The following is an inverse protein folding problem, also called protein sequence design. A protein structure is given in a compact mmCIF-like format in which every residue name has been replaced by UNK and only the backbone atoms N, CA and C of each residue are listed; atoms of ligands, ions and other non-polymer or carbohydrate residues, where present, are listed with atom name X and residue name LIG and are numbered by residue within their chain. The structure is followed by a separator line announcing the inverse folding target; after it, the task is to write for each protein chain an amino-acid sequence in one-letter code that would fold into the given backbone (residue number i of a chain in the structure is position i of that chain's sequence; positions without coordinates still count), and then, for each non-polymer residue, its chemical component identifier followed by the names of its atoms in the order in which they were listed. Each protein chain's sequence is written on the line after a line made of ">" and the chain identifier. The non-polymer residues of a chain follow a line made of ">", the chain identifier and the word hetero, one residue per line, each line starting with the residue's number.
data_IF_453826323329
#
_entry.id   IF_453826323329
#
_cell.length_a   1.000
_cell.length_b   1.000
_cell.length_c   1.000
_cell.angle_alpha   90.00
_cell.angle_beta   90.00
_cell.angle_gamma   90.00
#
_symmetry.space_group_name_H-M   'P 1'
#
loop_
_entity.id
_entity.type
_entity.pdbx_description
1 polymer ?
#
# COMPACT_ATOMS: atom_id res chain seq x y z
N UNK A 1 -24.54 1.37 -7.90
CA UNK A 1 -25.34 0.07 -7.75
C UNK A 1 -24.91 -0.26 -6.56
N UNK A 2 -25.47 -0.56 -5.27
CA UNK A 2 -25.47 -0.71 -4.21
C UNK A 2 -24.85 -2.53 -3.63
N UNK A 3 -23.84 -2.94 -3.92
CA UNK A 3 -23.24 -4.21 -3.50
C UNK A 3 -23.67 -4.81 -2.32
N UNK A 4 -24.60 -5.71 -2.90
CA UNK A 4 -25.42 -6.63 -1.77
C UNK A 4 -24.46 -7.54 -0.92
N UNK A 5 -24.22 -8.17 0.28
CA UNK A 5 -23.63 -7.84 0.87
C UNK A 5 -23.37 -9.91 0.95
N UNK A 6 -23.48 -10.30 -0.18
CA UNK A 6 -23.02 -11.76 -0.86
C UNK A 6 -21.52 -12.17 -0.21
N UNK A 7 -20.94 -11.40 0.20
CA UNK A 7 -19.98 -12.16 0.45
C UNK A 7 -19.33 -13.19 1.54
N UNK A 8 -18.81 -14.17 1.95
CA UNK A 8 -18.50 -14.82 2.86
C UNK A 8 -17.47 -14.61 4.02
N UNK A 9 -16.28 -14.31 3.37
CA UNK A 9 -15.39 -13.89 4.20
C UNK A 9 -14.47 -13.12 2.98
N UNK A 10 -12.75 -13.13 3.23
CA UNK A 10 -12.11 -12.29 2.86
C UNK A 10 -11.56 -13.15 1.48
N UNK A 11 -11.66 -14.33 1.05
CA UNK A 11 -11.10 -14.93 0.03
C UNK A 11 -12.47 -14.83 -1.24
N UNK A 12 -13.39 -14.76 -0.96
CA UNK A 12 -14.35 -14.82 -1.66
C UNK A 12 -14.54 -13.53 -2.09
N UNK A 13 -14.59 -12.29 -1.18
CA UNK A 13 -14.19 -10.76 -1.76
C UNK A 13 -13.23 -10.46 -2.64
N UNK A 14 -11.79 -10.96 -2.06
CA UNK A 14 -10.63 -10.74 -3.04
C UNK A 14 -10.82 -11.42 -4.50
N UNK A 15 -11.40 -12.76 -4.39
CA UNK A 15 -11.54 -13.48 -5.74
C UNK A 15 -12.51 -13.16 -6.46
N UNK A 16 -13.25 -12.29 -6.00
CA UNK A 16 -14.65 -11.73 -7.04
C UNK A 16 -13.42 -10.23 -7.58
N UNK A 17 -13.23 -9.25 -6.09
CA UNK A 17 -12.64 -7.91 -6.80
C UNK A 17 -11.69 -8.26 -7.80
N UNK A 18 -10.93 -8.96 -7.71
CA UNK A 18 -9.38 -9.15 -8.25
C UNK A 18 -10.14 -10.58 -9.79
N UNK A 19 -10.98 -10.33 -9.98
CA UNK A 19 -11.05 -11.25 -11.15
C UNK A 19 -11.12 -11.26 -12.43
N UNK A 20 -10.35 -9.94 -12.85
CA UNK A 20 -10.47 -9.48 -13.95
C UNK A 20 -8.65 -10.25 -14.82
N UNK A 21 -8.75 -11.07 -15.06
CA UNK A 21 -7.59 -12.12 -15.70
C UNK A 21 -6.36 -10.81 -16.67
N UNK A 22 -7.51 -9.73 -17.09
CA UNK A 22 -6.67 -9.25 -17.93
C UNK A 22 -5.95 -7.63 -17.24
N UNK A 23 -5.94 -7.75 -16.03
CA UNK A 23 -5.91 -6.85 -14.93
C UNK A 23 -4.60 -7.55 -14.03
N UNK A 24 -4.94 -8.16 -13.22
CA UNK A 24 -4.52 -8.97 -12.12
C UNK A 24 -4.24 -10.23 -12.63
N UNK A 25 -3.40 -10.69 -11.63
CA UNK A 25 -2.45 -12.28 -11.09
C UNK A 25 -2.77 -12.40 -9.93
N UNK A 26 -3.42 -13.37 -9.47
CA UNK A 26 -3.25 -14.00 -7.70
C UNK A 26 -2.10 -14.92 -7.66
N UNK A 27 -1.67 -14.38 -6.45
CA UNK A 27 -0.73 -15.90 -5.83
C UNK A 27 -0.54 -15.62 -4.54
N UNK A 28 -1.30 -17.63 -4.12
CA UNK A 28 -1.74 -17.80 -3.49
C UNK A 28 -0.76 -18.10 -2.12
N UNK A 29 0.23 -17.81 -1.51
CA UNK A 29 1.25 -18.34 -0.25
C UNK A 29 0.62 -18.65 0.60
N UNK A 30 -0.53 -18.78 1.20
CA UNK A 30 -1.49 -18.40 2.44
C UNK A 30 -1.49 -20.41 3.23
N UNK A 31 -1.08 -21.35 2.68
CA UNK A 31 -0.88 -21.88 3.13
C UNK A 31 0.82 -22.65 3.97
N UNK A 32 1.27 -21.07 3.67
CA UNK A 32 2.64 -21.31 4.54
C UNK A 32 2.26 -20.65 6.41
N UNK A 33 2.70 -21.93 7.14
CA UNK A 33 2.12 -21.93 8.43
C UNK A 33 2.89 -20.86 9.52
N UNK A 34 3.86 -20.15 8.84
CA UNK A 34 3.98 -18.30 9.30
C UNK A 34 4.00 -17.60 8.90
N UNK A 35 4.09 -17.32 7.25
CA UNK A 35 4.17 -15.99 6.81
C UNK A 35 3.29 -16.13 5.41
N UNK A 36 1.63 -16.59 5.65
CA UNK A 36 0.92 -16.60 4.66
C UNK A 36 0.42 -15.56 4.31
N UNK A 37 1.11 -15.45 2.53
CA UNK A 37 0.33 -14.10 2.07
C UNK A 37 -0.65 -14.33 0.72
N UNK A 38 -1.34 -13.68 0.86
CA UNK A 38 -2.34 -13.59 -0.41
C UNK A 38 -2.16 -12.35 -1.33
N UNK A 39 -1.63 -12.39 -2.74
CA UNK A 39 -0.41 -11.57 -3.01
C UNK A 39 -1.47 -10.79 -4.72
N UNK A 40 -2.08 -10.37 -4.64
CA UNK A 40 -2.66 -9.66 -6.29
C UNK A 40 -1.28 -8.75 -6.86
N UNK A 41 -0.84 -9.34 -8.04
CA UNK A 41 -0.32 -8.56 -9.00
C UNK A 41 -0.55 -8.02 -9.90
N UNK A 42 -0.62 -6.61 -10.14
CA UNK A 42 -1.30 -5.46 -11.04
C UNK A 42 0.17 -6.21 -12.56
N UNK A 43 -1.05 -6.47 -13.57
CA UNK A 43 -0.07 -6.67 -14.99
C UNK A 43 -0.12 -5.46 -15.52
N UNK A 44 -0.65 -4.13 -15.57
CA UNK A 44 -0.71 -3.02 -16.14
C UNK A 44 0.25 -1.80 -15.24
N UNK A 45 0.60 -2.01 -14.32
CA UNK A 45 1.47 -1.28 -13.63
C UNK A 45 2.35 -2.53 -12.56
N UNK A 46 3.38 -2.15 -12.36
CA UNK A 46 4.30 -2.81 -11.16
C UNK A 46 3.96 -2.68 -9.63
N UNK A 47 2.26 -2.47 -9.45
CA UNK A 47 1.87 -2.54 -8.08
C UNK A 47 1.87 -4.08 -7.41
N UNK A 48 2.07 -4.49 -6.24
CA UNK A 48 1.57 -5.58 -5.40
C UNK A 48 0.77 -4.86 -4.79
N UNK A 49 -0.05 -5.48 -3.98
CA UNK A 49 -1.00 -5.52 -2.87
C UNK A 49 -1.13 -6.65 -2.06
N UNK A 50 -0.73 -7.26 -1.12
CA UNK A 50 -0.72 -7.78 -0.45
C UNK A 50 -2.15 -7.77 1.01
N UNK A 51 -2.35 -9.33 0.54
CA UNK A 51 -2.92 -9.65 2.30
C UNK A 51 -2.48 -10.13 3.46
N UNK A 52 -2.17 -10.09 4.23
CA UNK A 52 -0.88 -11.00 5.39
C UNK A 52 -1.65 -11.59 6.02
N UNK A 53 -1.53 -12.49 6.61
CA UNK A 53 -1.64 -13.93 7.27
C UNK A 53 -3.14 -13.76 7.59
N UNK A 54 -3.63 -14.61 6.71
CA UNK A 54 -5.23 -14.71 7.02
C UNK A 54 -5.26 -15.89 7.49
N UNK A 55 -6.38 -15.46 8.30
CA UNK A 55 -6.30 -17.12 9.69
C UNK A 55 -7.29 -18.21 8.67
N UNK A 56 -6.99 -19.46 9.15
CA UNK A 56 -7.66 -20.50 8.20
C UNK A 56 -9.24 -20.56 7.52
N UNK A 57 -9.63 -19.76 7.75
CA UNK A 57 -11.35 -19.40 7.72
C UNK A 57 -11.56 -18.36 7.11
N UNK A 58 -10.50 -17.50 6.48
CA UNK A 58 -10.53 -16.08 5.85
C UNK A 58 -11.18 -15.07 6.71
N UNK A 59 -11.67 -15.29 7.96
CA UNK A 59 -12.44 -14.34 8.60
C UNK A 59 -11.98 -13.44 8.97
N UNK A 60 -10.26 -13.41 9.16
CA UNK A 60 -9.46 -12.27 9.37
C UNK A 60 -8.49 -12.11 8.92
N UNK A 61 -7.87 -10.83 8.66
CA UNK A 61 -6.41 -10.51 8.23
C UNK A 61 -5.70 -9.62 8.98
N UNK A 62 -4.45 -9.95 9.31
CA UNK A 62 -3.21 -8.94 10.01
C UNK A 62 -3.20 -7.45 9.29
N UNK A 63 -2.73 -7.79 8.06
CA UNK A 63 -2.78 -6.68 7.52
C UNK A 63 -3.00 -6.53 6.01
N UNK A 64 -2.89 -5.21 5.23
CA UNK A 64 -2.95 -5.07 3.83
C UNK A 64 -2.26 -3.91 3.42
N UNK A 65 -1.10 -4.69 2.40
CA UNK A 65 -0.27 -3.48 2.05
C UNK A 65 0.28 -3.30 0.67
N UNK A 66 0.08 -1.98 -0.16
CA UNK A 66 0.39 -2.09 -1.32
C UNK A 66 1.82 -1.19 -1.49
N UNK A 67 2.64 -1.69 -2.43
CA UNK A 67 3.81 -1.35 -2.81
C UNK A 67 3.83 -1.80 -4.70
N UNK A 68 5.39 -0.78 -5.15
CA UNK A 68 5.58 -1.51 -6.17
C UNK A 68 6.99 -1.22 -6.28
N UNK A 69 7.35 -2.41 -7.33
CA UNK A 69 9.12 -2.70 -7.38
C UNK A 69 9.96 -1.59 -7.66
N UNK A 70 9.20 -0.43 -8.50
CA UNK A 70 9.91 0.36 -9.08
C UNK A 70 10.04 1.40 -7.76
N UNK A 71 9.58 1.64 -5.94
CA UNK A 71 9.77 2.49 -4.89
C UNK A 71 10.06 1.53 -4.00
N UNK A 72 11.10 1.69 -3.52
CA UNK A 72 12.00 0.59 -2.14
C UNK A 72 11.17 0.99 -1.34
N UNK A 73 10.07 1.44 -0.63
CA UNK A 73 9.40 1.34 0.52
C UNK A 73 8.06 1.32 0.11
N UNK A 74 6.57 1.20 1.35
CA UNK A 74 5.60 0.98 0.84
C UNK A 74 4.92 1.86 0.57
N UNK A 75 3.90 2.17 0.19
CA UNK A 75 2.83 2.89 -0.60
C UNK A 75 2.05 2.76 0.12
N UNK A 76 1.82 2.00 0.96
CA UNK A 76 0.75 2.33 1.55
C UNK A 76 0.12 0.95 2.88
N UNK A 77 -0.13 1.45 3.79
CA UNK A 77 -0.78 -0.59 4.47
C UNK A 77 -2.19 0.19 5.39
N UNK A 78 -2.77 -0.94 5.90
CA UNK A 78 -3.97 -0.75 6.53
C UNK A 78 -3.95 -2.07 7.20
N UNK A 79 -3.18 -1.75 8.71
CA UNK A 79 -3.24 -2.66 9.80
C UNK A 79 -4.18 -2.98 10.43
N UNK A 80 -4.32 -4.03 9.81
CA UNK A 80 -5.91 -5.50 10.04
C UNK A 80 -6.20 -5.34 11.96
N UNK A 81 -4.53 -5.66 12.57
CA UNK A 81 -4.59 -5.74 13.65
C UNK A 81 -5.35 -4.48 14.72
N UNK A 82 -5.41 -3.17 13.67
CA UNK A 82 -5.47 -1.90 14.48
C UNK A 82 -6.57 -0.74 13.88
N UNK A 83 -7.41 -1.14 13.15
CA UNK A 83 -8.77 -0.88 12.88
C UNK A 83 -9.34 -1.66 11.68
N UNK A 84 -10.77 -1.23 11.70
CA UNK A 84 -11.46 -1.82 12.50
C UNK A 84 -11.76 -3.22 13.23
N UNK A 85 -11.41 -3.56 14.36
CA UNK A 85 -12.24 -4.90 14.78
C UNK A 85 -10.91 -6.06 14.19
N UNK A 86 -9.20 -5.72 14.49
CA UNK A 86 -8.43 -7.14 14.17
C UNK A 86 -8.74 -7.89 12.40
N UNK A 87 -9.17 -7.17 11.57
CA UNK A 87 -9.29 -7.51 10.32
C UNK A 87 -10.17 -8.17 10.11
N UNK A 88 -11.29 -8.09 11.18
CA UNK A 88 -12.25 -9.18 11.30
C UNK A 88 -13.50 -8.65 9.83
N UNK A 89 -13.55 -10.22 9.19
CA UNK A 89 -14.25 -9.54 7.91
C UNK A 89 -15.87 -9.00 8.01
N UNK A 90 -15.90 -7.95 8.11
CA UNK A 90 -17.44 -6.99 8.32
C UNK A 90 -17.57 -5.67 7.32
N UNK A 91 -18.75 -5.50 7.31
CA UNK A 91 -18.89 -4.18 6.03
C UNK A 91 -17.99 -2.85 6.47
N UNK A 92 -17.47 -2.72 7.74
CA UNK A 92 -16.71 -1.23 8.41
C UNK A 92 -15.04 -1.32 7.81
N UNK A 93 -14.89 -3.18 7.79
CA UNK A 93 -13.56 -3.10 7.57
C UNK A 93 -13.39 -3.39 5.92
N UNK A 94 -14.67 -3.70 5.65
CA UNK A 94 -14.84 -3.95 3.43
C UNK A 94 -14.76 -2.42 3.24
N UNK A 95 -15.53 -1.73 3.78
CA UNK A 95 -15.55 -0.33 3.29
C UNK A 95 -13.95 0.45 3.72
N UNK A 96 -13.34 0.21 4.72
CA UNK A 96 -11.74 0.66 4.55
C UNK A 96 -11.22 0.27 4.02
N UNK A 97 -11.23 -1.24 3.31
CA UNK A 97 -10.53 -1.82 1.68
C UNK A 97 -10.68 -1.09 1.07
N UNK A 98 -11.99 -0.83 0.30
CA UNK A 98 -12.33 -0.85 -0.60
C UNK A 98 -11.66 1.10 -0.82
N UNK A 99 -11.74 1.58 -0.22
CA UNK A 99 -11.18 3.00 -0.08
C UNK A 99 -9.58 3.00 -0.17
N UNK A 100 -8.96 2.47 0.77
CA UNK A 100 -7.39 2.26 0.19
C UNK A 100 -7.38 1.43 -1.06
N UNK A 101 -7.80 0.31 -1.61
CA UNK A 101 -7.76 0.20 -2.71
C UNK A 101 -8.41 1.18 -3.69
N UNK A 102 -8.78 2.17 -3.42
CA UNK A 102 -9.10 3.13 -4.80
C UNK A 102 -7.97 3.62 -5.49
N UNK A 103 -6.78 3.96 -3.98
CA UNK A 103 -5.40 4.47 -4.39
C UNK A 103 -4.63 3.59 -5.76
N UNK A 104 -4.20 2.24 -5.39
CA UNK A 104 -3.56 1.42 -6.35
C UNK A 104 -5.31 1.45 -7.60
N UNK A 105 -5.56 1.39 -7.39
CA UNK A 105 -6.66 0.80 -8.47
C UNK A 105 -7.10 2.26 -9.40
N UNK A 106 -7.56 3.36 -9.13
CA UNK A 106 -8.08 4.44 -9.54
C UNK A 106 -7.40 5.46 -9.91
N UNK A 107 -6.40 5.80 -8.86
CA UNK A 107 -5.85 7.20 -9.03
C UNK A 107 -4.63 6.91 -8.67
N UNK A 108 -3.57 6.09 -8.99
CA UNK A 108 -2.53 6.34 -8.65
C UNK A 108 -1.48 6.41 -7.48
N UNK A 109 -0.17 6.57 -7.19
CA UNK A 109 0.18 7.53 -6.77
C UNK A 109 1.68 7.90 -6.63
N UNK A 110 2.10 8.80 -5.93
CA UNK A 110 3.38 9.41 -6.19
C UNK A 110 4.03 8.91 -4.36
N UNK A 111 5.37 8.52 -5.11
CA UNK A 111 6.39 7.64 -4.03
C UNK A 111 7.14 9.20 -3.87
N UNK A 112 7.64 9.58 -2.88
CA UNK A 112 8.44 10.90 -2.67
C UNK A 112 9.57 10.00 -1.86
N UNK A 113 10.98 9.72 -2.29
CA UNK A 113 12.11 9.12 -1.74
C UNK A 113 12.92 10.29 -0.76
N UNK A 114 13.64 10.18 0.03
CA UNK A 114 14.37 10.74 0.36
C UNK A 114 15.98 10.33 0.66
N UNK A 115 16.58 10.41 0.32
CA UNK A 115 18.16 9.36 0.36
C UNK A 115 19.43 10.56 1.12
N UNK A 116 20.10 9.88 1.85
CA UNK A 116 21.62 10.24 2.72
C UNK A 116 22.75 9.35 2.05
N UNK A 117 23.13 10.24 0.39
CA UNK A 117 24.55 9.22 -0.01
C UNK A 117 23.11 8.19 -0.86
N UNK A 118 23.53 7.37 -0.95
CA UNK A 118 23.26 5.65 -1.34
C UNK A 118 22.06 4.85 -0.62
N UNK A 119 21.25 5.34 0.47
CA UNK A 119 20.75 4.76 1.67
C UNK A 119 19.37 5.41 1.65
N UNK A 120 18.01 4.80 1.40
CA UNK A 120 16.88 5.65 1.66
C UNK A 120 16.80 5.53 3.29
N UNK A 121 16.67 6.83 3.39
CA UNK A 121 16.11 7.47 4.71
C UNK A 121 14.62 7.52 4.84
N UNK A 122 13.95 7.74 4.30
CA UNK A 122 12.22 8.34 4.31
C UNK A 122 11.79 8.00 3.10
N UNK A 123 10.92 7.64 3.04
CA UNK A 123 9.88 7.56 1.74
C UNK A 123 8.30 8.02 2.47
N UNK A 124 7.83 8.75 1.75
CA UNK A 124 6.35 9.19 1.57
C UNK A 124 5.56 9.19 -0.11
N UNK A 125 4.48 8.43 0.42
CA UNK A 125 3.59 8.22 -0.85
C UNK A 125 2.45 9.16 -0.35
N UNK A 126 1.82 9.92 -1.59
CA UNK A 126 0.73 10.19 -2.07
C UNK A 126 -0.15 10.26 -2.70
N UNK A 127 -1.62 10.20 -2.78
CA UNK A 127 -2.39 10.12 -3.75
C UNK A 127 -2.03 10.97 -5.01
N UNK A 128 -1.86 10.02 -6.32
CA UNK A 128 -1.19 10.89 -7.80
C UNK A 128 -2.69 11.94 -8.25
N UNK A 129 -2.60 13.11 -7.56
CA UNK A 129 -4.02 13.86 -8.59
C UNK A 129 -3.46 14.60 -9.26
N UNK A 130 -3.58 13.68 -10.55
CA UNK A 130 -3.83 14.23 -12.00
C UNK A 130 -1.43 14.48 -12.51
N UNK A 131 -0.84 13.73 -11.52
CA UNK A 131 0.62 13.86 -12.15
C UNK A 131 0.71 15.21 -10.60
N UNK A 132 0.27 15.32 -9.55
CA UNK A 132 0.78 16.41 -8.77
C UNK A 132 0.47 15.36 -7.39
N UNK A 133 1.38 15.61 -5.92
CA UNK A 133 0.76 15.29 -5.21
C UNK A 133 -0.27 15.41 -4.20
N UNK A 134 -1.24 14.77 -3.73
CA UNK A 134 -2.20 15.30 -3.35
C UNK A 134 -2.57 14.51 -1.95
N UNK A 135 -3.61 13.93 -1.14
CA UNK A 135 -3.17 13.80 0.11
C UNK A 135 -2.50 12.87 0.35
N UNK A 136 -1.73 12.45 1.42
CA UNK A 136 -0.58 11.81 1.86
C UNK A 136 -1.02 10.39 2.84
N UNK A 137 -1.03 9.44 2.30
CA UNK A 137 -0.91 7.92 2.54
C UNK A 137 -0.45 7.80 3.34
N UNK A 138 1.34 7.28 3.15
CA UNK A 138 1.67 7.07 4.22
C UNK A 138 3.27 7.70 4.36
N UNK A 139 3.89 7.36 5.87
CA UNK A 139 5.23 7.49 5.77
C UNK A 139 6.21 6.77 6.38
N UNK A 140 7.06 5.81 5.46
CA UNK A 140 7.79 5.18 5.84
C UNK A 140 9.29 5.83 6.57
N UNK A 141 9.73 5.45 7.79
CA UNK A 141 11.53 6.05 7.60
C UNK A 141 11.96 4.48 8.45
N UNK A 142 13.25 4.35 6.90
CA UNK A 142 14.36 3.05 7.12
C UNK A 142 15.35 3.54 8.32
N UNK A 143 14.86 4.27 9.08
CA UNK A 143 15.90 4.57 10.30
C UNK A 143 16.08 3.02 11.18
N UNK A 144 15.29 1.98 11.13
CA UNK A 144 14.92 0.97 12.19
C UNK A 144 14.95 1.47 13.63
N UNK A 145 15.75 0.48 14.44
CA UNK A 145 15.56 1.27 16.24
C UNK A 145 16.77 1.97 16.37
N UNK A 146 17.90 2.21 15.33
CA UNK A 146 18.35 3.13 15.67
C UNK A 146 17.96 4.53 15.05
N UNK A 147 17.23 4.85 14.54
CA UNK A 147 16.42 6.18 14.52
C UNK A 147 15.44 6.29 15.74
N UNK A 148 15.18 5.73 16.98
CA UNK A 148 14.84 6.00 18.29
C UNK A 148 15.87 6.15 19.20
N UNK A 149 16.71 5.96 19.25
CA UNK A 149 18.16 5.79 19.83
C UNK A 149 19.18 7.41 19.54
N UNK A 150 18.91 7.55 18.23
CA UNK A 150 19.26 8.97 17.90
C UNK A 150 18.28 9.61 17.50
N UNK A 151 17.17 9.98 18.11
CA UNK A 151 15.60 10.49 17.76
C UNK A 151 16.37 12.14 17.43
N UNK A 152 17.13 13.24 18.43
CA UNK A 152 17.33 14.57 18.16
C UNK A 152 18.14 14.80 16.82
N UNK A 153 18.97 13.88 16.03
CA UNK A 153 19.79 13.42 15.44
C UNK A 153 19.13 13.44 13.83
N UNK A 154 17.92 12.47 14.09
CA UNK A 154 17.13 11.82 12.63
C UNK A 154 16.01 12.88 12.36
N UNK A 155 15.73 14.27 13.59
CA UNK A 155 15.05 14.78 13.24
C UNK A 155 15.49 16.16 12.88
N UNK A 156 16.71 16.36 12.86
CA UNK A 156 17.79 17.32 11.99
C UNK A 156 17.69 17.24 10.92
N UNK A 157 18.08 15.21 10.68
CA UNK A 157 18.30 15.13 9.11
C UNK A 157 17.42 15.20 8.56
N UNK A 158 15.79 14.68 9.07
CA UNK A 158 14.30 14.93 8.51
C UNK A 158 14.52 16.53 7.69
N UNK A 159 14.56 17.43 9.01
CA UNK A 159 14.38 18.80 8.54
C UNK A 159 15.42 19.11 7.57
N UNK A 160 16.87 19.04 7.50
CA UNK A 160 17.41 19.75 6.54
C UNK A 160 17.53 18.79 5.43
N UNK A 161 16.86 17.52 5.16
CA UNK A 161 15.99 16.77 3.70
C UNK A 161 15.08 17.54 3.24
N UNK A 162 14.32 17.59 3.98
CA UNK A 162 13.06 18.35 3.68
C UNK A 162 13.14 19.44 2.87
N UNK A 163 14.29 20.36 3.69
CA UNK A 163 14.69 21.90 2.90
C UNK A 163 15.54 21.32 1.89
N UNK A 164 15.65 20.31 1.40
CA UNK A 164 16.95 19.87 0.54
C UNK A 164 18.36 20.53 0.34
N UNK A 165 18.63 20.85 1.95
CA UNK A 165 20.25 21.28 2.24
C UNK A 165 21.33 19.85 2.15
N UNK A 166 20.63 19.01 2.63
CA UNK A 166 21.24 17.47 2.16
C UNK A 166 20.56 16.53 1.89
N UNK A 167 21.48 15.76 1.00
CA UNK A 167 20.71 14.30 0.25
C UNK A 167 20.40 14.95 -0.95
N UNK A 168 19.54 13.60 -1.17
CA UNK A 168 18.69 13.53 -2.57
C UNK A 168 16.99 13.46 -2.82
N UNK A 169 16.60 13.66 -3.46
CA UNK A 169 14.88 13.79 -3.49
C UNK A 169 14.78 13.13 -4.71
N UNK A 170 14.01 12.12 -4.87
CA UNK A 170 13.67 10.76 -6.20
C UNK A 170 11.78 11.01 -5.63
N UNK A 171 11.10 11.15 -6.91
CA UNK A 171 10.31 11.07 -7.47
C UNK A 171 9.59 10.34 -8.47
N UNK A 172 8.88 8.82 -7.89
CA UNK A 172 8.41 7.70 -8.29
C UNK A 172 6.79 8.06 -8.72
N UNK A 173 6.45 7.96 -10.07
CA UNK A 173 5.10 8.51 -10.21
C UNK A 173 4.43 7.01 -10.78
N UNK A 174 3.25 5.92 -10.12
CA UNK A 174 2.73 5.16 -10.39
C UNK A 174 1.31 5.34 -10.94
N UNK A 175 1.19 4.94 -12.20
CA UNK A 175 -0.21 4.80 -12.47
C UNK A 175 -0.95 4.39 -12.15
N UNK A 176 -2.46 4.47 -12.10
CA UNK A 176 -3.34 3.62 -11.65
C UNK A 176 -3.94 2.17 -12.28
N UNK A 177 -3.71 1.13 -11.87
CA UNK A 177 -4.16 -0.41 -12.56
C UNK A 177 -4.97 -0.29 -13.74
N UNK A 178 -6.38 0.57 -13.01
CA UNK A 178 -7.43 1.24 -13.81
C UNK A 178 -7.14 2.18 -14.81
N UNK A 179 -6.35 2.54 -15.68
CA UNK A 179 -6.51 3.63 -16.75
C UNK A 179 -7.60 4.28 -17.08
N UNK A 180 -8.24 4.70 -16.16
CA UNK A 180 -10.20 5.49 -16.81
C UNK A 180 -9.63 6.02 -17.79
N UNK A 181 -10.07 5.53 -19.07
CA UNK A 181 -9.64 6.08 -20.30
C UNK A 181 -10.09 7.81 -19.81
N UNK A 182 -9.43 8.63 -19.66
CA UNK A 182 -9.59 10.36 -19.61
C UNK A 182 -10.79 10.59 -20.97
N UNK A 183 -11.98 10.67 -20.96
CA UNK A 183 -12.87 11.33 -21.98
C UNK A 183 -12.31 12.89 -22.40
N UNK A 184 -11.56 12.98 -23.19
CA UNK A 184 -10.73 14.17 -23.42
C UNK A 184 -12.46 14.96 -24.39
#
# INVERSE_FOLDING_TARGET
>A
MAVSNDFKNWKNYLECKFSDEALYQIIDNTDVLSDGVYRVNSKTNETLIDFIYPNQDWTTLDDIQFYSDSAQAWSGELLGGNNPKAGLFNQENLDAVEHLLETPIKYGWINQEFYLGKRLFKSVAYINENGSKGEKIFTEYNTGLAGVMLLPFTLLINLLLHLGWIGKKSMIVVDPIEKTRRQF
#
